data_IF_422119959347
#
_entry.id   IF_422119959347
#
_cell.length_a   1.000
_cell.length_b   1.000
_cell.length_c   1.000
_cell.angle_alpha   90.00
_cell.angle_beta   90.00
_cell.angle_gamma   90.00
#
_symmetry.space_group_name_H-M   'P 1'
#
loop_
_entity.id
_entity.type
_entity.pdbx_description
1 polymer ?
#
# COMPACT_ATOMS: atom_id res chain seq x y z
N UNK A 1 -5.36 9.91 3.16
CA UNK A 1 -6.08 9.85 2.02
C UNK A 1 -6.53 8.47 2.17
N UNK A 2 -7.81 8.80 1.17
CA UNK A 2 -8.81 8.11 1.83
C UNK A 2 -9.89 8.38 2.66
N UNK A 3 -10.01 9.73 3.46
CA UNK A 3 -10.85 10.21 4.18
C UNK A 3 -12.13 10.94 3.70
N UNK A 4 -13.20 10.57 4.25
CA UNK A 4 -14.28 11.28 4.07
C UNK A 4 -14.42 12.78 4.49
N UNK A 5 -14.24 13.72 3.78
CA UNK A 5 -14.39 14.87 4.22
C UNK A 5 -15.90 15.51 4.74
N UNK A 6 -16.12 16.01 5.52
CA UNK A 6 -17.56 16.03 5.91
C UNK A 6 -18.03 17.63 5.52
N UNK A 7 -16.94 18.58 5.51
CA UNK A 7 -17.08 19.71 5.73
C UNK A 7 -16.00 20.40 4.28
N UNK A 8 -17.21 21.41 3.80
CA UNK A 8 -16.56 22.27 2.92
C UNK A 8 -16.11 23.65 3.04
N UNK A 9 -15.19 24.47 2.48
CA UNK A 9 -13.91 25.70 2.48
C UNK A 9 -15.02 26.52 3.19
N UNK A 10 -15.07 27.37 4.18
CA UNK A 10 -16.11 28.38 4.95
C UNK A 10 -17.26 27.80 5.34
N UNK A 11 -17.76 26.83 5.40
CA UNK A 11 -18.76 26.08 6.69
C UNK A 11 -18.52 26.91 7.86
N UNK A 12 -19.73 26.78 8.40
CA UNK A 12 -19.13 27.23 10.10
C UNK A 12 -19.41 26.21 11.16
N UNK A 13 -18.27 25.85 11.49
CA UNK A 13 -18.00 24.60 12.51
C UNK A 13 -18.21 24.81 14.15
N UNK A 14 -19.04 23.59 14.76
CA UNK A 14 -18.86 23.82 15.91
C UNK A 14 -18.36 22.99 16.81
N UNK A 15 -18.02 23.02 18.03
CA UNK A 15 -17.07 22.39 18.87
C UNK A 15 -17.53 20.87 18.60
N UNK A 16 -17.45 20.04 18.33
CA UNK A 16 -17.60 18.46 18.36
C UNK A 16 -18.04 17.77 17.31
N UNK A 17 -18.42 19.17 16.44
CA UNK A 17 -18.27 18.86 14.97
C UNK A 17 -17.36 17.82 14.54
N UNK A 18 -17.42 16.77 13.70
CA UNK A 18 -16.70 15.85 12.76
C UNK A 18 -16.76 16.71 11.38
N UNK A 19 -15.39 16.71 11.42
CA UNK A 19 -14.76 17.52 10.55
C UNK A 19 -14.59 16.15 8.64
N UNK A 20 -14.06 15.06 9.55
CA UNK A 20 -13.63 14.12 8.64
C UNK A 20 -13.54 13.15 9.33
N UNK A 21 -14.01 11.63 8.72
CA UNK A 21 -14.26 10.49 9.25
C UNK A 21 -12.98 9.43 7.95
N UNK A 22 -12.52 8.28 8.51
CA UNK A 22 -11.51 7.42 7.63
C UNK A 22 -11.67 6.00 8.44
N UNK A 23 -11.16 5.05 7.48
CA UNK A 23 -12.01 3.78 8.60
C UNK A 23 -10.34 3.40 8.78
N UNK A 24 -9.66 2.96 9.88
CA UNK A 24 -8.08 2.61 10.06
C UNK A 24 -7.72 1.43 9.58
N UNK A 25 -8.66 0.67 9.49
CA UNK A 25 -8.60 -1.02 9.12
C UNK A 25 -8.68 -1.35 7.81
N UNK A 26 -9.02 -0.51 7.06
CA UNK A 26 -9.20 -0.73 5.45
C UNK A 26 -8.01 0.38 5.08
N UNK A 27 -7.13 -0.32 3.78
CA UNK A 27 -6.67 0.64 2.79
C UNK A 27 -7.49 0.78 1.53
N UNK A 28 -7.29 1.84 0.79
CA UNK A 28 -8.52 2.35 -0.19
C UNK A 28 -7.23 2.77 -1.09
N UNK A 29 -7.52 2.22 -2.32
CA UNK A 29 -6.93 2.53 -4.07
C UNK A 29 -7.81 3.37 -4.54
N UNK A 30 -7.76 4.18 -4.71
CA UNK A 30 -8.40 5.37 -5.47
C UNK A 30 -8.12 5.86 -6.82
N UNK A 31 -9.09 6.12 -7.91
CA UNK A 31 -9.01 6.22 -8.83
C UNK A 31 -8.28 7.81 -9.16
N UNK A 32 -7.38 7.55 -9.47
CA UNK A 32 -6.40 9.24 -9.77
C UNK A 32 -7.06 10.12 -10.79
N UNK A 33 -7.50 9.66 -11.71
CA UNK A 33 -8.14 9.98 -13.22
C UNK A 33 -9.63 9.14 -13.32
N UNK A 34 -10.37 10.08 -14.27
CA UNK A 34 -11.75 9.89 -14.48
C UNK A 34 -11.66 9.03 -15.88
N UNK A 35 -12.05 8.11 -15.84
CA UNK A 35 -11.99 7.13 -16.86
C UNK A 35 -12.63 5.40 -16.92
N UNK A 36 -12.52 4.89 -18.04
CA UNK A 36 -12.98 3.52 -18.25
C UNK A 36 -12.07 2.70 -16.91
N UNK A 37 -12.78 1.56 -16.83
CA UNK A 37 -12.29 0.41 -15.67
C UNK A 37 -11.73 -0.54 -16.93
N UNK A 38 -10.58 -1.36 -16.88
CA UNK A 38 -10.29 -2.42 -17.51
C UNK A 38 -9.29 -3.07 -16.85
N UNK A 39 -9.79 -4.62 -16.49
CA UNK A 39 -9.49 -5.46 -15.32
C UNK A 39 -8.32 -6.56 -16.26
N UNK A 40 -7.08 -6.51 -16.00
CA UNK A 40 -6.61 -7.57 -16.40
C UNK A 40 -5.54 -8.63 -15.37
N UNK A 41 -5.36 -9.95 -16.00
CA UNK A 41 -5.08 -11.32 -15.37
C UNK A 41 -6.42 -11.52 -14.61
N UNK A 42 -7.81 -11.06 -14.66
CA UNK A 42 -8.70 -11.47 -13.82
C UNK A 42 -9.05 -12.91 -14.30
N UNK A 43 -8.84 -13.66 -14.00
CA UNK A 43 -8.94 -15.75 -14.16
C UNK A 43 -9.82 -15.70 -12.82
N UNK A 44 -11.58 -16.06 -12.50
CA UNK A 44 -12.68 -16.70 -11.78
C UNK A 44 -11.51 -18.24 -11.33
N UNK A 45 -11.81 -18.00 -10.29
CA UNK A 45 -11.34 -19.69 -8.95
C UNK A 45 -9.73 -19.45 -9.33
N UNK A 46 -8.69 -18.64 -9.94
CA UNK A 46 -7.65 -18.75 -9.59
C UNK A 46 -6.72 -17.52 -9.33
N UNK A 47 -6.81 -16.18 -10.04
CA UNK A 47 -6.59 -14.89 -9.38
C UNK A 47 -7.52 -14.14 -8.52
N UNK A 48 -8.93 -14.56 -9.00
CA UNK A 48 -10.00 -14.02 -7.94
C UNK A 48 -11.33 -15.14 -7.60
N UNK A 49 -11.99 -14.49 -6.70
CA UNK A 49 -12.89 -15.56 -6.47
C UNK A 49 -14.26 -14.47 -6.39
N UNK A 50 -15.46 -15.03 -6.22
CA UNK A 50 -16.95 -14.02 -5.75
C UNK A 50 -17.30 -14.80 -4.70
N UNK A 51 -17.28 -13.93 -3.43
CA UNK A 51 -17.65 -13.63 -2.43
C UNK A 51 -19.00 -13.62 -1.92
N UNK A 52 -20.14 -13.98 -1.39
CA UNK A 52 -21.08 -13.37 -1.02
C UNK A 52 -21.25 -12.28 0.47
N UNK A 53 -21.33 -11.30 -0.01
CA UNK A 53 -21.45 -10.17 1.02
C UNK A 53 -22.71 -10.53 1.84
N UNK A 54 -23.20 -9.63 3.27
CA UNK A 54 -24.30 -9.64 3.87
C UNK A 54 -25.48 -8.91 2.63
N UNK A 55 -26.11 -9.12 2.38
CA UNK A 55 -27.47 -8.51 1.39
C UNK A 55 -27.28 -9.31 -0.12
N UNK A 56 -26.70 -10.19 -0.14
CA UNK A 56 -26.95 -10.87 -1.54
C UNK A 56 -26.26 -9.94 -2.81
N UNK A 57 -25.10 -9.37 -2.27
CA UNK A 57 -24.13 -8.44 -3.66
C UNK A 57 -23.16 -9.00 -3.21
N UNK A 58 -22.61 -10.38 -4.34
CA UNK A 58 -20.93 -10.80 -5.06
C UNK A 58 -20.53 -9.85 -4.76
N UNK A 59 -19.05 -9.63 -4.21
CA UNK A 59 -18.08 -8.69 -4.16
C UNK A 59 -16.82 -10.15 -5.01
N UNK A 60 -15.94 -9.40 -5.53
CA UNK A 60 -14.69 -9.91 -5.71
C UNK A 60 -13.23 -9.56 -5.51
N UNK A 61 -13.23 -11.05 -4.76
CA UNK A 61 -11.39 -10.67 -3.86
C UNK A 61 -10.91 -11.54 -4.78
N UNK A 62 -9.54 -11.08 -4.70
CA UNK A 62 -7.96 -11.40 -4.88
C UNK A 62 -7.91 -12.21 -4.06
N UNK A 63 -7.42 -13.67 -4.86
CA UNK A 63 -7.01 -14.97 -4.38
C UNK A 63 -5.18 -15.01 -5.05
N UNK A 64 -4.31 -15.82 -4.16
CA UNK A 64 -3.67 -16.14 -3.99
C UNK A 64 -3.24 -17.08 -5.88
N UNK A 65 -2.56 -16.35 -6.90
CA UNK A 65 -3.09 -17.61 -8.14
C UNK A 65 -1.46 -18.48 -8.20
N UNK A 66 -1.74 -19.33 -8.61
CA UNK A 66 -0.50 -20.81 -8.34
C UNK A 66 0.52 -20.25 -9.48
N UNK A 67 0.18 -19.83 -10.64
CA UNK A 67 0.63 -19.16 -11.90
C UNK A 67 1.28 -18.00 -11.34
N UNK A 68 2.21 -17.69 -10.96
CA UNK A 68 3.25 -16.59 -10.84
C UNK A 68 3.45 -15.35 -11.73
N UNK A 69 2.94 -15.72 -13.12
CA UNK A 69 3.07 -15.34 -14.21
C UNK A 69 1.78 -13.82 -14.76
N UNK A 70 0.93 -14.51 -13.73
CA UNK A 70 -0.66 -13.83 -13.41
C UNK A 70 -0.32 -12.66 -12.19
N UNK A 71 -0.45 -11.39 -12.59
CA UNK A 71 -0.72 -10.46 -11.48
C UNK A 71 -2.17 -9.58 -11.69
N UNK A 72 -3.38 -9.73 -11.16
CA UNK A 72 -4.15 -8.93 -11.17
C UNK A 72 -4.15 -7.68 -11.27
N UNK A 73 -4.81 -6.90 -11.96
CA UNK A 73 -4.19 -5.37 -11.93
C UNK A 73 -5.67 -4.83 -12.87
N UNK A 74 -5.43 -3.33 -12.28
CA UNK A 74 -6.52 -2.60 -12.43
C UNK A 74 -5.75 -1.24 -13.92
N UNK A 75 -6.58 -0.99 -14.85
CA UNK A 75 -5.95 -0.18 -15.33
C UNK A 75 -7.40 0.61 -16.24
N UNK A 76 -7.06 2.35 -16.29
CA UNK A 76 -8.06 3.28 -16.58
C UNK A 76 -7.75 3.69 -17.67
N UNK A 77 -8.50 3.63 -18.90
CA UNK A 77 -8.77 3.91 -19.85
C UNK A 77 -9.08 5.30 -20.28
N UNK A 78 -8.66 6.34 -21.33
CA UNK A 78 -9.55 7.06 -21.54
C UNK A 78 -10.68 6.59 -22.46
N UNK A 79 -11.57 7.26 -22.98
CA UNK A 79 -13.35 7.19 -23.55
C UNK A 79 -12.53 7.00 -24.97
N UNK A 80 -10.80 7.19 -25.67
CA UNK A 80 -10.15 7.46 -26.47
C UNK A 80 -9.66 5.92 -27.03
N UNK A 81 -9.47 5.62 -26.01
CA UNK A 81 -8.89 4.17 -25.77
C UNK A 81 -6.92 4.64 -24.98
N UNK A 82 -6.80 5.42 -24.55
CA UNK A 82 -5.44 5.65 -24.53
C UNK A 82 -5.38 5.32 -23.02
N UNK A 83 -4.62 5.16 -22.62
CA UNK A 83 -4.03 4.73 -21.30
C UNK A 83 -3.85 5.58 -20.36
N UNK A 84 -4.39 6.00 -19.21
CA UNK A 84 -4.30 7.15 -18.71
C UNK A 84 -3.68 7.17 -17.37
N UNK A 85 -3.97 5.68 -16.48
CA UNK A 85 -3.28 5.33 -15.18
C UNK A 85 -2.73 3.62 -15.80
N UNK A 86 -1.63 4.05 -15.63
CA UNK A 86 -0.49 1.96 -15.28
C UNK A 86 -1.17 1.05 -14.67
N UNK A 87 -1.45 -0.03 -14.65
CA UNK A 87 -1.69 -1.44 -14.26
C UNK A 87 -1.48 -1.08 -12.69
N UNK A 88 -2.54 -0.49 -11.54
CA UNK A 88 -2.31 -1.21 -10.22
C UNK A 88 -2.76 -2.73 -10.26
N UNK A 89 -1.09 -3.11 -9.45
CA UNK A 89 -1.65 -4.06 -9.01
C UNK A 89 -2.22 -4.53 -8.00
N UNK A 90 -3.10 -5.45 -7.60
CA UNK A 90 -3.97 -5.78 -6.34
C UNK A 90 -3.62 -6.82 -5.36
N UNK A 91 -3.12 -6.48 -4.22
CA UNK A 91 -2.48 -8.06 -3.35
C UNK A 91 -3.51 -8.65 -2.97
N UNK A 92 -3.25 -9.75 -2.83
CA UNK A 92 -4.04 -10.65 -1.70
C UNK A 92 -4.76 -10.33 -0.99
N UNK A 93 -6.13 -10.57 -1.25
CA UNK A 93 -7.46 -10.61 -0.20
C UNK A 93 -7.69 -9.05 -0.30
N UNK A 94 -7.37 -8.65 -1.79
CA UNK A 94 -8.42 -7.39 -1.85
C UNK A 94 -9.38 -7.22 -2.63
N UNK A 95 -10.25 -6.44 -1.96
CA UNK A 95 -11.75 -6.59 -2.37
C UNK A 95 -12.05 -5.38 -3.41
N UNK A 96 -12.35 -5.76 -4.90
CA UNK A 96 -12.94 -4.78 -5.47
C UNK A 96 -14.06 -4.24 -5.28
N UNK A 97 -14.26 -3.30 -5.74
CA UNK A 97 -15.66 -2.68 -5.40
C UNK A 97 -16.17 -1.99 -6.98
N UNK A 98 -15.51 -2.11 -8.03
CA UNK A 98 -15.82 -1.94 -9.66
C UNK A 98 -15.87 -3.07 -9.83
N UNK A 99 -16.36 -2.46 -11.18
CA UNK A 99 -16.23 -3.94 -12.69
C UNK A 99 -15.67 -3.43 -13.50
N UNK A 100 -15.09 -4.43 -14.34
CA UNK A 100 -14.95 -4.54 -15.75
C UNK A 100 -15.13 -3.35 -16.60
N UNK A 101 -15.31 -2.37 -17.50
CA UNK A 101 -15.79 -1.49 -18.43
C UNK A 101 -16.78 -0.53 -17.32
N UNK A 102 -16.77 -0.31 -16.44
CA UNK A 102 -17.28 0.61 -15.11
C UNK A 102 -16.51 2.20 -15.32
N UNK A 103 -17.38 3.43 -15.53
CA UNK A 103 -16.72 4.18 -15.83
C UNK A 103 -16.77 5.22 -14.47
N UNK A 104 -15.39 5.07 -14.12
CA UNK A 104 -15.28 6.11 -12.89
C UNK A 104 -14.62 7.53 -12.63
N UNK A 105 -14.82 7.85 -11.62
CA UNK A 105 -14.53 9.42 -11.31
C UNK A 105 -13.27 9.60 -10.14
N UNK A 106 -12.67 10.70 -10.54
CA UNK A 106 -11.55 10.87 -9.88
C UNK A 106 -11.67 10.86 -8.11
N UNK A 107 -11.18 10.14 -7.73
CA UNK A 107 -11.18 9.86 -6.07
C UNK A 107 -12.26 8.90 -5.54
N UNK A 108 -12.87 8.30 -6.36
CA UNK A 108 -13.56 7.03 -6.56
C UNK A 108 -12.91 5.62 -6.10
N UNK A 109 -13.50 5.07 -4.90
CA UNK A 109 -12.67 3.83 -4.33
C UNK A 109 -12.83 2.82 -5.27
N UNK A 110 -12.03 1.90 -5.79
CA UNK A 110 -11.60 1.18 -6.67
C UNK A 110 -11.89 -0.23 -5.71
N UNK A 111 -10.75 -0.16 -5.10
CA UNK A 111 -10.42 -1.51 -4.20
C UNK A 111 -10.42 -1.38 -2.53
N UNK A 112 -10.63 -1.92 -2.11
CA UNK A 112 -10.59 -1.95 -0.54
C UNK A 112 -9.73 -3.17 -0.29
N UNK A 113 -8.65 -3.15 0.44
CA UNK A 113 -8.21 -4.01 1.13
C UNK A 113 -8.20 -3.54 2.67
N UNK A 114 -8.74 -5.00 3.29
CA UNK A 114 -8.31 -4.95 4.66
C UNK A 114 -6.93 -5.60 5.48
N UNK A 115 -6.54 -4.25 6.31
CA UNK A 115 -5.42 -4.74 7.42
C UNK A 115 -5.79 -6.21 8.13
N UNK A 116 -5.01 -6.59 7.84
CA UNK A 116 -4.76 -7.87 8.74
C UNK A 116 -4.14 -7.00 10.49
N UNK A 117 -4.94 -6.50 10.97
CA UNK A 117 -4.62 -5.69 12.26
C UNK A 117 -4.37 -6.64 13.73
N UNK A 118 -5.21 -8.42 13.46
CA UNK A 118 -4.97 -9.23 14.46
C UNK A 118 -4.50 -10.32 14.44
N UNK A 119 -3.97 -11.14 13.25
CA UNK A 119 -3.45 -12.52 13.31
C UNK A 119 -2.22 -12.48 13.34
N UNK A 120 -1.65 -11.34 12.38
CA UNK A 120 -0.05 -11.63 11.92
C UNK A 120 1.03 -10.94 12.94
N UNK A 121 0.06 -9.83 13.72
CA UNK A 121 1.37 -9.17 14.64
C UNK A 121 0.78 -9.91 16.02
N UNK A 122 0.22 -11.13 16.82
CA UNK A 122 -0.01 -11.45 18.01
C UNK A 122 1.07 -12.92 18.06
N UNK A 123 1.68 -13.22 17.15
CA UNK A 123 2.27 -14.23 16.88
C UNK A 123 4.40 -13.88 16.92
N UNK A 124 4.41 -12.80 15.93
CA UNK A 124 5.30 -12.26 16.11
C UNK A 124 5.46 -10.95 16.92
N UNK A 125 4.80 -10.47 17.35
CA UNK A 125 4.52 -9.08 18.17
C UNK A 125 5.06 -8.93 19.45
N UNK A 126 5.59 -9.41 20.22
CA UNK A 126 5.35 -9.94 21.21
C UNK A 126 7.41 -9.74 21.60
N UNK A 127 7.75 -10.52 22.67
CA UNK A 127 9.08 -10.39 23.15
C UNK A 127 10.29 -10.90 21.86
N UNK A 128 10.14 -11.65 21.38
CA UNK A 128 10.70 -11.80 20.10
C UNK A 128 10.79 -10.87 19.27
N UNK A 129 9.62 -10.12 18.88
CA UNK A 129 10.04 -8.53 18.31
C UNK A 129 11.01 -7.49 19.23
N UNK A 130 11.10 -7.56 20.13
CA UNK A 130 11.92 -6.94 21.16
C UNK A 130 13.46 -7.43 20.85
N UNK A 131 13.36 -8.38 21.50
CA UNK A 131 14.54 -8.97 21.04
C UNK A 131 15.03 -8.68 19.88
N UNK A 132 14.60 -9.02 18.52
CA UNK A 132 14.95 -8.79 17.39
C UNK A 132 15.58 -6.99 17.48
N UNK A 133 15.26 -5.95 17.45
CA UNK A 133 15.26 -5.06 17.59
C UNK A 133 16.29 -4.44 18.84
N UNK A 134 16.27 -4.80 19.69
CA UNK A 134 17.75 -4.76 20.82
C UNK A 134 18.97 -5.71 20.16
N UNK A 135 18.98 -6.29 19.19
CA UNK A 135 20.01 -7.12 18.39
C UNK A 135 19.96 -6.17 16.81
N UNK A 136 19.44 -5.55 16.88
CA UNK A 136 19.49 -5.09 15.75
C UNK A 136 19.74 -6.21 14.27
N UNK A 137 18.95 -7.09 14.69
CA UNK A 137 18.61 -8.38 13.53
C UNK A 137 18.06 -7.45 12.19
N UNK A 138 18.18 -8.45 11.19
CA UNK A 138 17.05 -8.14 9.94
C UNK A 138 16.17 -8.79 9.91
N UNK A 139 14.78 -7.41 9.75
CA UNK A 139 13.89 -8.23 9.95
C UNK A 139 13.76 -9.94 8.76
N UNK A 140 12.60 -10.59 8.95
CA UNK A 140 12.43 -12.10 8.07
C UNK A 140 12.16 -11.29 6.92
N UNK A 141 11.19 -10.28 6.98
CA UNK A 141 10.55 -9.58 5.91
C UNK A 141 10.62 -8.42 5.96
N UNK A 142 11.84 -7.42 5.48
CA UNK A 142 12.41 -6.19 5.71
C UNK A 142 11.63 -5.22 4.49
N UNK A 143 11.32 -4.55 4.52
CA UNK A 143 11.07 -2.95 3.96
C UNK A 143 11.73 -2.74 3.22
N UNK A 144 11.38 -2.53 1.74
CA UNK A 144 12.83 -1.72 0.91
C UNK A 144 12.21 -0.43 1.26
N UNK A 145 13.94 0.58 1.41
CA UNK A 145 13.42 1.95 1.63
C UNK A 145 14.34 2.68 1.20
N UNK A 146 13.53 4.19 1.22
CA UNK A 146 14.05 4.54 -0.16
C UNK A 146 15.26 5.28 0.71
N UNK A 147 16.81 5.84 -0.25
CA UNK A 147 17.74 6.17 0.00
C UNK A 147 17.62 7.96 -0.30
N UNK A 148 17.10 8.09 -0.85
CA UNK A 148 17.16 9.85 -2.18
C UNK A 148 15.55 10.10 -1.45
N UNK A 149 15.64 11.26 -1.91
CA UNK A 149 14.33 12.08 -1.80
C UNK A 149 13.82 12.27 -3.41
N UNK A 150 12.48 12.19 -4.00
CA UNK A 150 12.08 12.22 -5.33
C UNK A 150 10.92 11.68 -5.65
N UNK A 151 10.18 11.86 -6.62
CA UNK A 151 9.26 11.35 -7.39
C UNK A 151 9.34 9.69 -7.29
N UNK A 152 8.45 9.13 -7.56
CA UNK A 152 7.99 7.63 -7.59
C UNK A 152 7.84 7.74 -8.96
N UNK A 153 8.66 6.40 -10.06
CA UNK A 153 8.15 5.99 -10.83
C UNK A 153 8.12 4.74 -11.17
N UNK A 154 6.42 3.96 -11.64
CA UNK A 154 7.19 3.08 -11.82
C UNK A 154 7.62 2.04 -12.94
N UNK A 155 8.46 1.34 -13.00
CA UNK A 155 9.30 0.46 -13.88
C UNK A 155 8.34 -1.15 -14.49
N UNK A 156 9.22 -1.76 -15.19
CA UNK A 156 8.47 -2.44 -15.79
C UNK A 156 8.53 -3.89 -14.79
N UNK A 157 7.86 -4.26 -14.61
CA UNK A 157 8.11 -6.15 -13.98
C UNK A 157 8.71 -7.07 -14.75
N UNK A 158 9.52 -8.03 -14.61
CA UNK A 158 10.43 -9.14 -15.10
C UNK A 158 10.61 -9.75 -14.23
N UNK A 159 10.20 -11.23 -14.60
CA UNK A 159 10.33 -12.61 -13.84
C UNK A 159 9.78 -12.44 -12.42
N UNK A 160 8.69 -11.90 -11.87
CA UNK A 160 8.14 -11.97 -10.68
C UNK A 160 9.05 -10.91 -9.72
N UNK A 161 9.63 -9.61 -10.02
CA UNK A 161 10.44 -8.51 -9.13
C UNK A 161 9.83 -7.18 -10.45
N UNK A 162 9.43 -6.45 -9.29
CA UNK A 162 8.92 -5.07 -10.02
C UNK A 162 10.05 -4.21 -9.66
N UNK A 163 10.33 -3.32 -10.93
CA UNK A 163 11.17 -1.51 -10.72
C UNK A 163 10.07 -0.89 -10.32
N UNK A 164 11.19 -0.36 -9.23
CA UNK A 164 10.50 1.12 -8.48
C UNK A 164 11.41 2.17 -8.71
N UNK A 165 11.66 3.40 -9.26
CA UNK A 165 12.54 4.18 -9.61
C UNK A 165 12.32 5.35 -8.68
N UNK A 166 13.11 5.77 -8.16
CA UNK A 166 13.18 7.22 -7.21
C UNK A 166 13.93 8.28 -7.99
N UNK A 167 13.28 9.30 -8.53
CA UNK A 167 13.84 10.48 -9.56
C UNK A 167 13.80 11.47 -8.86
N UNK A 168 15.13 12.47 -8.09
CA UNK A 168 15.22 13.33 -7.12
C UNK A 168 15.17 14.61 -8.29
N UNK A 169 14.73 16.10 -7.84
CA UNK A 169 14.63 17.04 -8.83
C UNK A 169 15.95 16.94 -9.63
N UNK A 170 17.24 17.04 -9.17
CA UNK A 170 18.54 16.79 -9.29
C UNK A 170 19.34 15.52 -8.76
N UNK A 171 19.94 15.07 -10.07
CA UNK A 171 20.55 13.83 -9.82
C UNK A 171 20.34 12.73 -10.23
N UNK A 172 20.98 11.44 -9.93
CA UNK A 172 20.48 10.24 -10.75
C UNK A 172 19.17 9.37 -9.53
N UNK A 173 18.80 9.15 -10.78
CA UNK A 173 17.18 7.94 -10.41
C UNK A 173 18.01 6.58 -8.89
N UNK A 174 17.68 5.99 -8.53
CA UNK A 174 17.97 4.94 -7.79
C UNK A 174 16.68 4.15 -8.10
N UNK A 175 16.90 2.87 -8.43
CA UNK A 175 16.00 1.47 -9.10
C UNK A 175 15.89 0.48 -7.92
N UNK A 176 14.70 0.61 -7.09
CA UNK A 176 14.57 -0.16 -6.62
C UNK A 176 14.04 -1.79 -7.16
N UNK A 177 14.16 -2.77 -6.52
CA UNK A 177 13.55 -4.25 -7.05
C UNK A 177 12.64 -4.35 -5.72
N UNK A 178 11.28 -5.12 -5.99
CA UNK A 178 10.20 -5.26 -4.91
C UNK A 178 10.29 -6.42 -5.40
N UNK A 179 10.45 -7.71 -5.07
CA UNK A 179 10.14 -9.00 -4.71
C UNK A 179 8.26 -8.93 -4.94
N UNK A 180 8.07 -10.08 -5.86
CA UNK A 180 6.89 -10.67 -6.04
C UNK A 180 6.27 -10.58 -4.25
N UNK A 181 4.82 -11.11 -4.70
CA UNK A 181 4.29 -10.73 -3.42
C UNK A 181 3.98 -9.65 -2.39
N UNK A 182 5.50 -8.78 -2.57
CA UNK A 182 5.08 -7.27 -1.56
C UNK A 182 3.98 -6.53 -2.19
N UNK A 183 3.11 -5.92 -1.16
CA UNK A 183 2.63 -4.99 -1.34
C UNK A 183 3.41 -3.38 -1.47
N UNK A 184 2.86 -2.66 -2.54
CA UNK A 184 3.91 -1.47 -2.65
C UNK A 184 3.00 -0.47 -1.91
N UNK A 185 3.81 0.32 -0.89
CA UNK A 185 2.44 1.11 -0.23
C UNK A 185 2.86 2.60 -0.96
N UNK A 186 3.30 2.88 -1.76
CA UNK A 186 3.68 3.95 -2.88
C UNK A 186 3.08 4.27 -4.03
N UNK A 187 2.67 5.15 -4.53
CA UNK A 187 2.29 5.40 -5.72
C UNK A 187 3.01 6.20 -6.98
N UNK A 188 2.29 6.09 -8.09
CA UNK A 188 3.43 6.58 -9.27
C UNK A 188 2.82 8.03 -9.10
N UNK A 189 4.02 8.46 -9.40
CA UNK A 189 4.14 10.25 -9.06
C UNK A 189 3.84 10.46 -7.82
N UNK A 190 4.03 9.72 -6.61
CA UNK A 190 4.44 10.79 -5.28
C UNK A 190 5.94 11.08 -5.23
N UNK A 191 5.89 12.37 -4.25
CA UNK A 191 6.85 12.74 -4.09
C UNK A 191 6.98 12.07 -2.59
N UNK A 192 8.39 11.15 -2.49
CA UNK A 192 8.57 10.53 -0.95
C UNK A 192 10.52 11.10 -0.71
N UNK A 193 9.82 11.00 0.50
CA UNK A 193 11.68 11.29 1.41
C UNK A 193 12.56 10.39 1.38
N UNK A 194 13.56 11.01 1.79
CA UNK A 194 14.68 9.48 2.76
C UNK A 194 14.16 8.62 3.91
N UNK A 195 14.03 7.35 3.95
CA UNK A 195 13.96 6.82 4.45
C UNK A 195 12.10 6.22 4.67
N UNK A 196 11.66 6.72 3.68
CA UNK A 196 10.12 6.12 3.48
C UNK A 196 9.89 4.89 3.05
N UNK A 197 9.40 3.72 3.71
CA UNK A 197 9.34 2.40 3.05
C UNK A 197 8.21 2.58 1.91
N UNK A 198 8.55 1.95 0.86
CA UNK A 198 8.89 1.42 -0.93
C UNK A 198 7.71 0.24 -0.88
N UNK A 199 7.70 -0.75 0.10
CA UNK A 199 6.57 -2.07 0.34
C UNK A 199 6.50 -1.97 1.76
N UNK A 200 5.66 -3.13 2.30
CA UNK A 200 5.27 -3.89 3.36
C UNK A 200 6.30 -4.22 3.91
N UNK A 201 6.62 -4.25 4.78
CA UNK A 201 7.42 -5.24 6.04
C UNK A 201 8.27 -4.14 6.92
N UNK A 202 9.05 -4.91 7.90
CA UNK A 202 9.46 -3.78 8.82
C UNK A 202 11.18 -3.31 8.25
N UNK A 203 11.27 -2.36 8.79
CA UNK A 203 11.88 -1.37 8.45
C UNK A 203 13.22 -1.77 9.52
N UNK A 204 14.60 -2.19 8.46
CA UNK A 204 15.70 -2.62 9.44
C UNK A 204 16.57 -1.66 9.71
N UNK A 205 16.51 -1.27 11.19
CA UNK A 205 17.58 -0.53 11.69
C UNK A 205 18.51 -0.01 11.82
N UNK A 206 19.29 -0.94 10.63
CA UNK A 206 20.67 -0.40 10.26
C UNK A 206 20.39 0.15 8.79
N UNK A 207 19.21 0.51 8.01
CA UNK A 207 18.59 0.72 6.97
C UNK A 207 18.63 2.79 7.40
N UNK A 208 17.55 2.56 8.85
CA UNK A 208 17.12 4.29 9.27
C UNK A 208 18.44 4.54 9.47
N UNK A 209 19.76 3.81 10.32
CA UNK A 209 21.09 4.33 10.85
C UNK A 209 21.54 5.07 9.64
N UNK A 210 21.77 4.19 8.65
CA UNK A 210 22.70 4.91 7.40
C UNK A 210 22.04 5.78 6.31
N UNK A 211 20.80 5.85 6.40
CA UNK A 211 19.85 7.05 5.61
C UNK A 211 19.28 8.11 6.55
N UNK A 212 19.25 8.44 7.71
CA UNK A 212 18.27 9.23 8.67
C UNK A 212 19.36 9.77 9.62
N UNK A 213 20.21 8.50 9.93
CA UNK A 213 21.36 8.72 10.54
C UNK A 213 20.77 8.21 12.38
N UNK A 214 22.15 8.32 13.57
CA UNK A 214 21.27 8.02 15.06
C UNK A 214 20.57 8.39 15.61
N UNK A 215 20.07 9.45 15.09
CA UNK A 215 18.93 10.25 16.24
C UNK A 215 17.75 9.95 15.77
N UNK A 216 17.28 9.23 14.60
CA UNK A 216 16.20 8.52 14.04
C UNK A 216 16.25 7.62 14.34
N UNK A 217 17.02 7.13 14.33
CA UNK A 217 17.23 5.05 14.85
C UNK A 217 16.41 5.37 16.29
N UNK A 218 17.25 6.48 17.02
CA UNK A 218 16.45 6.27 18.40
C UNK A 218 15.24 6.50 18.86
N UNK A 219 14.46 7.23 17.87
CA UNK A 219 13.32 7.58 18.15
C UNK A 219 12.48 6.58 17.50
N UNK A 220 12.79 5.89 16.01
CA UNK A 220 12.50 4.43 16.05
C UNK A 220 12.29 3.48 16.68
N UNK A 221 13.59 3.44 17.38
CA UNK A 221 13.42 1.94 18.36
C UNK A 221 12.01 2.44 19.57
N UNK A 222 12.34 3.10 19.64
CA UNK A 222 11.80 3.51 20.94
C UNK A 222 9.93 3.67 20.40
N UNK A 223 9.83 4.07 19.01
CA UNK A 223 8.13 3.85 19.22
C UNK A 223 8.02 2.21 18.67
N UNK A 224 9.27 2.04 17.75
CA UNK A 224 8.08 0.19 17.98
C UNK A 224 8.68 0.00 19.43
N UNK A 225 9.07 0.04 20.11
CA UNK A 225 9.21 -0.98 21.59
C UNK A 225 7.86 -0.73 22.10
N UNK A 226 7.86 0.84 22.15
CA UNK A 226 6.45 1.31 22.69
C UNK A 226 5.24 0.88 22.24
N UNK A 227 4.96 0.81 20.69
CA UNK A 227 4.08 -0.09 19.72
C UNK A 227 3.89 -1.35 20.05
N UNK A 228 5.18 -2.13 20.70
CA UNK A 228 4.56 -3.69 20.80
C UNK A 228 4.24 -3.87 22.18
N UNK A 229 4.56 -3.31 23.14
CA UNK A 229 4.05 -2.96 24.67
C UNK A 229 2.56 -2.23 24.42
N UNK A 230 2.08 -1.97 23.52
CA UNK A 230 1.02 -1.07 23.90
C UNK A 230 -0.38 -1.96 23.19
N UNK A 231 0.30 -2.90 22.34
CA UNK A 231 -0.32 -4.11 21.69
C UNK A 231 -0.31 -5.44 22.69
N UNK A 232 0.47 -5.36 23.81
CA UNK A 232 0.26 -6.38 24.55
C UNK A 232 -0.47 -5.73 26.00
N UNK A 233 -1.13 -4.96 25.84
CA UNK A 233 -1.90 -4.03 26.90
C UNK A 233 -1.03 -2.96 27.83
N UNK A 234 0.15 -3.03 27.76
CA UNK A 234 0.54 -2.28 28.85
C UNK A 234 0.80 -1.10 28.56
#
# INVERSE_FOLDING_TARGET
YGANVNVNEGDKVKKGMTLFSWDPYTDLILARQSGVIKMKDFIEGDTYQEEAVDGGKKQKVVTESKDRRLSPQIEIYSKKGDILSGGTILPVKATLVVNDGQDVTKGQTLVKIQKDVGKSRDITGGLPRVAELFEARKPANPAVVTEINGTVEFGETKRGVRKLSVVPANGKSITYKIPYGKHVVVHEGDFITAGTPLCEGAISPSDILTILGPNAVREYLVDEIQEVYRLQGV
#
